data_IF_979557933676
#
_entry.id   IF_979557933676
#
_cell.length_a   1.000
_cell.length_b   1.000
_cell.length_c   1.000
_cell.angle_alpha   90.00
_cell.angle_beta   90.00
_cell.angle_gamma   90.00
#
_symmetry.space_group_name_H-M   'P 1'
#
loop_
_entity.id
_entity.type
_entity.pdbx_description
1 polymer ?
#
# COMPACT_ATOMS: atom_id res chain seq x y z
N UNK A 1 -25.81 -44.39 26.56
CA UNK A 1 -25.03 -43.28 26.48
C UNK A 1 -23.74 -43.79 25.42
N UNK A 2 -24.28 -43.35 24.26
CA UNK A 2 -23.03 -43.95 22.96
C UNK A 2 -22.28 -42.37 23.05
N UNK A 3 -20.99 -42.85 23.74
CA UNK A 3 -20.18 -41.71 23.14
C UNK A 3 -19.43 -41.86 22.16
N UNK A 4 -20.05 -40.96 20.67
CA UNK A 4 -19.42 -41.08 19.66
C UNK A 4 -18.10 -40.31 19.62
N UNK A 5 -17.45 -41.76 19.26
CA UNK A 5 -15.83 -41.61 19.37
C UNK A 5 -15.45 -40.41 18.27
N UNK A 6 -15.59 -39.55 18.74
CA UNK A 6 -14.94 -38.64 17.25
C UNK A 6 -13.53 -39.25 17.29
N UNK A 7 -13.60 -39.78 15.65
CA UNK A 7 -12.27 -40.36 15.29
C UNK A 7 -11.70 -38.77 14.77
N UNK A 8 -10.88 -39.02 15.32
CA UNK A 8 -10.01 -37.65 14.70
C UNK A 8 -9.45 -37.83 13.03
N UNK A 9 -9.49 -36.97 12.33
CA UNK A 9 -9.38 -37.21 10.88
C UNK A 9 -7.74 -37.05 10.17
N UNK A 10 -7.57 -38.49 10.05
CA UNK A 10 -6.22 -38.33 9.20
C UNK A 10 -6.10 -37.60 8.16
N UNK A 11 -5.13 -36.23 8.10
CA UNK A 11 -4.78 -35.83 7.19
C UNK A 11 -3.36 -35.67 6.24
N UNK A 12 -3.03 -36.56 6.89
CA UNK A 12 -1.33 -37.14 6.42
C UNK A 12 -1.68 -38.88 6.21
N UNK A 13 -0.89 -39.18 5.10
CA UNK A 13 -0.88 -40.55 4.42
C UNK A 13 -0.27 -41.69 5.31
N UNK A 14 -0.71 -42.50 6.05
CA UNK A 14 -0.14 -43.63 6.82
C UNK A 14 0.87 -44.12 6.68
N UNK A 15 1.61 -44.02 5.38
CA UNK A 15 2.56 -44.59 4.98
C UNK A 15 3.37 -43.90 4.43
N UNK A 16 3.74 -42.97 4.68
CA UNK A 16 5.13 -41.89 4.41
C UNK A 16 4.90 -40.47 5.23
N UNK A 17 3.47 -40.10 6.16
CA UNK A 17 3.71 -38.83 6.76
C UNK A 17 3.70 -37.67 5.97
N UNK A 18 3.48 -37.78 5.04
CA UNK A 18 2.76 -36.77 3.78
C UNK A 18 1.31 -36.33 3.89
N UNK A 19 1.73 -34.84 4.11
CA UNK A 19 -0.36 -34.08 4.14
C UNK A 19 -0.90 -34.91 2.89
N UNK A 20 -1.85 -35.16 2.61
CA UNK A 20 -2.92 -35.41 1.61
C UNK A 20 -3.86 -34.08 0.64
N UNK A 21 -3.80 -34.28 -0.26
CA UNK A 21 -5.04 -33.45 -0.55
C UNK A 21 -6.11 -33.78 -0.92
N UNK A 22 -7.17 -32.95 -1.07
CA UNK A 22 -8.63 -33.39 -1.14
C UNK A 22 -8.88 -33.94 -2.13
N UNK A 23 -9.32 -34.77 -2.86
CA UNK A 23 -9.96 -35.98 -3.68
C UNK A 23 -11.23 -36.02 -3.53
N UNK A 24 -12.33 -35.34 -4.78
CA UNK A 24 -13.62 -36.27 -5.49
C UNK A 24 -13.43 -37.54 -5.31
N UNK A 25 -14.76 -38.33 -4.94
CA UNK A 25 -15.26 -39.41 -5.27
C UNK A 25 -15.81 -39.69 -7.08
N UNK A 26 -15.83 -38.95 -7.66
CA UNK A 26 -15.92 -38.85 -8.93
C UNK A 26 -14.36 -39.59 -9.35
N UNK A 27 -13.07 -38.79 -9.22
CA UNK A 27 -11.89 -39.15 -9.38
C UNK A 27 -11.70 -40.55 -9.43
N UNK A 28 -12.47 -40.65 -7.69
CA UNK A 28 -12.07 -42.36 -7.60
C UNK A 28 -12.63 -43.35 -8.39
N UNK A 29 -13.88 -43.40 -8.18
CA UNK A 29 -14.59 -44.32 -9.58
C UNK A 29 -14.17 -44.29 -10.56
N UNK A 30 -14.03 -43.31 -11.33
CA UNK A 30 -13.23 -43.44 -12.48
C UNK A 30 -11.83 -43.81 -12.76
N UNK A 31 -11.29 -43.36 -11.78
CA UNK A 31 -9.20 -44.04 -11.91
C UNK A 31 -8.86 -45.14 -11.18
N UNK A 32 -9.74 -45.83 -10.31
CA UNK A 32 -9.59 -46.76 -9.74
C UNK A 32 -9.69 -48.35 -10.56
N UNK A 33 -9.29 -49.29 -10.46
CA UNK A 33 -9.70 -50.62 -11.51
C UNK A 33 -11.39 -51.03 -11.06
N UNK A 34 -11.54 -51.75 -11.64
CA UNK A 34 -13.13 -51.97 -11.37
C UNK A 34 -13.59 -52.98 -10.11
N UNK A 35 -12.35 -53.63 -9.89
CA UNK A 35 -12.76 -53.87 -8.13
C UNK A 35 -13.08 -53.63 -6.78
N UNK A 36 -11.99 -51.93 -7.30
CA UNK A 36 -12.65 -51.11 -6.23
C UNK A 36 -13.32 -49.30 -6.35
N UNK A 37 -13.77 -49.23 -7.61
CA UNK A 37 -14.02 -48.48 -8.06
C UNK A 37 -16.08 -48.60 -7.92
N UNK A 38 -16.51 -50.17 -7.89
CA UNK A 38 -17.56 -50.32 -7.36
C UNK A 38 -18.21 -49.88 -5.99
N UNK A 39 -16.78 -49.73 -5.10
CA UNK A 39 -17.26 -49.24 -3.92
C UNK A 39 -17.62 -47.35 -3.58
N UNK A 40 -17.27 -46.97 -4.68
CA UNK A 40 -17.98 -45.55 -4.98
C UNK A 40 -19.29 -45.28 -5.65
N UNK A 41 -19.93 -46.32 -5.96
CA UNK A 41 -21.22 -45.91 -7.03
C UNK A 41 -22.09 -45.63 -5.94
N UNK A 42 -22.32 -46.55 -4.84
CA UNK A 42 -24.08 -45.98 -4.16
C UNK A 42 -23.51 -44.62 -3.58
N UNK A 43 -22.56 -43.73 -3.34
CA UNK A 43 -22.61 -42.62 -2.49
C UNK A 43 -23.29 -41.29 -4.24
N UNK A 44 -23.07 -41.58 -5.54
CA UNK A 44 -23.17 -41.02 -6.59
C UNK A 44 -25.30 -40.74 -6.75
N UNK A 45 -26.03 -42.13 -6.00
CA UNK A 45 -26.97 -42.23 -6.65
C UNK A 45 -28.29 -41.44 -5.62
N UNK A 46 -27.76 -40.89 -4.98
CA UNK A 46 -28.86 -39.73 -3.79
C UNK A 46 -29.68 -38.79 -4.39
N UNK A 47 -29.08 -38.82 -6.09
CA UNK A 47 -29.97 -38.17 -7.09
C UNK A 47 -30.28 -38.72 -8.53
N UNK A 48 -30.30 -39.79 -8.37
CA UNK A 48 -30.84 -40.61 -9.34
C UNK A 48 -32.21 -41.06 -9.38
N UNK A 49 -33.31 -40.69 -9.54
CA UNK A 49 -34.36 -41.12 -9.67
C UNK A 49 -34.73 -41.64 -11.22
N UNK A 50 -35.47 -42.87 -11.00
CA UNK A 50 -35.44 -43.91 -12.19
C UNK A 50 -36.56 -42.94 -13.27
N UNK A 51 -36.58 -42.42 -13.21
CA UNK A 51 -37.75 -41.41 -14.66
C UNK A 51 -37.33 -40.61 -15.15
N UNK A 52 -35.84 -40.11 -15.28
CA UNK A 52 -35.66 -39.11 -16.03
C UNK A 52 -35.85 -37.50 -15.75
N UNK A 53 -36.68 -37.50 -14.77
CA UNK A 53 -36.67 -36.12 -14.11
C UNK A 53 -35.75 -35.47 -13.60
N UNK A 54 -34.56 -34.57 -13.47
CA UNK A 54 -34.30 -34.09 -12.55
C UNK A 54 -34.43 -33.36 -11.54
N UNK A 55 -34.36 -34.10 -10.13
CA UNK A 55 -34.66 -33.65 -8.96
C UNK A 55 -34.73 -31.96 -8.55
N UNK A 56 -35.49 -30.82 -8.80
CA UNK A 56 -35.09 -29.80 -8.30
C UNK A 56 -34.62 -29.83 -7.02
N UNK A 57 -33.59 -29.90 -6.70
CA UNK A 57 -33.00 -29.77 -4.72
C UNK A 57 -31.91 -30.23 -4.71
N UNK A 58 -31.59 -31.04 -5.26
CA UNK A 58 -29.96 -31.85 -5.45
C UNK A 58 -29.10 -30.47 -5.57
N UNK A 59 -28.45 -29.67 -4.01
CA UNK A 59 -27.05 -29.71 -4.13
C UNK A 59 -26.08 -30.56 -4.47
N UNK A 60 -24.94 -31.11 -5.53
CA UNK A 60 -24.17 -32.33 -5.07
C UNK A 60 -22.99 -31.17 -3.65
N UNK A 61 -23.14 -31.75 -2.73
CA UNK A 61 -22.58 -31.74 -2.09
C UNK A 61 -20.77 -32.09 -2.05
N UNK A 62 -20.53 -30.46 -2.62
CA UNK A 62 -19.09 -30.61 -2.85
C UNK A 62 -17.88 -30.99 -1.59
N UNK A 63 -18.80 -31.67 -0.54
CA UNK A 63 -18.59 -31.82 0.85
C UNK A 63 -17.66 -32.94 0.82
N UNK A 64 -16.09 -32.67 1.99
CA UNK A 64 -15.42 -33.42 2.22
C UNK A 64 -15.46 -35.27 1.86
N UNK A 65 -15.11 -35.41 0.78
CA UNK A 65 -15.68 -37.09 0.87
C UNK A 65 -14.76 -38.00 1.25
N UNK A 66 -13.78 -37.38 2.38
CA UNK A 66 -12.70 -37.90 3.44
C UNK A 66 -11.92 -38.80 2.38
N UNK A 67 -11.41 -38.77 1.43
CA UNK A 67 -10.53 -39.30 0.74
C UNK A 67 -9.33 -38.38 0.38
N UNK A 68 -8.21 -38.35 0.43
CA UNK A 68 -6.96 -37.33 0.22
C UNK A 68 -6.02 -38.22 -1.01
N UNK A 69 -5.25 -37.63 -1.53
CA UNK A 69 -4.66 -37.95 -2.77
C UNK A 69 -3.19 -37.59 -2.01
N UNK A 70 -2.34 -39.08 -1.89
CA UNK A 70 -0.53 -38.59 -1.63
C UNK A 70 0.27 -38.34 -2.78
N UNK A 71 0.80 -37.08 -2.99
CA UNK A 71 1.59 -36.12 -4.02
C UNK A 71 2.68 -36.79 -3.66
N UNK A 72 3.39 -37.33 -2.45
CA UNK A 72 4.54 -38.17 -2.40
C UNK A 72 5.30 -38.81 -3.92
N UNK A 73 6.57 -38.48 -3.90
CA UNK A 73 6.81 -39.64 -4.92
C UNK A 73 7.53 -41.25 -4.34
N UNK A 74 7.62 -40.58 -3.50
CA UNK A 74 8.45 -41.83 -2.62
C UNK A 74 7.78 -42.80 -2.44
N UNK A 75 6.11 -43.06 -2.30
CA UNK A 75 5.30 -43.80 -1.59
C UNK A 75 4.24 -44.52 -2.72
N UNK A 76 3.92 -45.55 -2.40
CA UNK A 76 2.83 -46.00 -3.27
C UNK A 76 1.72 -45.96 -3.08
N UNK A 77 1.29 -45.66 -1.85
CA UNK A 77 -0.03 -45.04 -1.87
C UNK A 77 -0.64 -43.82 -2.45
N UNK A 78 -1.72 -44.19 -3.50
CA UNK A 78 -1.77 -42.93 -4.20
C UNK A 78 -2.87 -41.84 -3.33
N UNK A 79 -4.26 -43.16 -3.32
CA UNK A 79 -5.63 -42.19 -2.33
C UNK A 79 -5.28 -43.09 -0.44
N UNK A 80 -5.95 -42.24 0.03
CA UNK A 80 -6.01 -42.97 1.46
C UNK A 80 -7.51 -42.27 1.95
N UNK A 81 -8.04 -43.13 3.02
CA UNK A 81 -9.28 -42.55 3.48
C UNK A 81 -9.35 -41.58 5.15
N UNK A 82 -9.35 -40.49 5.31
CA UNK A 82 -9.62 -39.89 6.89
C UNK A 82 -10.23 -40.07 7.92
N UNK A 83 -11.48 -41.63 7.80
CA UNK A 83 -11.78 -42.30 9.03
C UNK A 83 -11.48 -43.72 8.88
N UNK A 84 -10.80 -43.84 8.16
CA UNK A 84 -10.30 -45.73 8.02
C UNK A 84 -9.40 -45.89 7.39
N UNK A 85 -8.77 -47.18 7.92
CA UNK A 85 -7.45 -47.02 7.08
C UNK A 85 -7.31 -47.49 5.75
N UNK A 86 -8.43 -47.27 4.95
CA UNK A 86 -8.10 -47.82 3.92
C UNK A 86 -7.46 -46.85 2.99
N UNK A 87 -6.18 -47.72 1.94
CA UNK A 87 -5.76 -47.18 1.17
C UNK A 87 -5.79 -47.58 -0.30
N UNK A 88 -5.45 -46.48 -1.16
CA UNK A 88 -5.15 -47.84 -2.71
C UNK A 88 -3.75 -46.97 -3.13
N UNK A 89 -3.54 -47.99 -3.82
CA UNK A 89 -1.70 -48.12 -3.73
C UNK A 89 -2.18 -47.86 -5.75
N UNK A 90 -0.34 -47.37 -6.06
CA UNK A 90 -0.53 -47.44 -7.52
C UNK A 90 -1.27 -48.62 -8.98
N UNK A 91 -0.87 -49.88 -7.92
CA UNK A 91 -1.25 -51.18 -8.74
C UNK A 91 -3.13 -50.54 -8.88
N UNK A 92 -3.95 -50.25 -7.81
CA UNK A 92 -5.09 -49.95 -8.18
C UNK A 92 -5.75 -48.89 -8.88
N UNK A 93 -5.01 -48.21 -9.70
CA UNK A 93 -5.62 -47.37 -10.41
C UNK A 93 -5.74 -47.75 -11.75
N UNK A 94 -6.18 -47.52 -12.96
CA UNK A 94 -6.56 -47.67 -14.64
C UNK A 94 -5.50 -46.69 -15.34
N UNK A 95 -4.70 -45.84 -14.47
CA UNK A 95 -3.63 -44.88 -15.09
C UNK A 95 -1.90 -44.62 -14.36
N UNK A 96 -1.16 -44.35 -14.94
CA UNK A 96 -0.37 -44.31 -14.27
C UNK A 96 -0.27 -42.79 -13.21
N UNK A 97 0.15 -43.34 -12.12
CA UNK A 97 0.13 -41.75 -11.47
C UNK A 97 1.90 -40.87 -11.36
N UNK A 98 1.89 -40.19 -12.62
CA UNK A 98 2.98 -39.24 -12.62
C UNK A 98 3.61 -38.95 -11.57
N UNK A 99 3.49 -38.20 -11.06
CA UNK A 99 4.35 -37.75 -9.56
C UNK A 99 5.01 -38.81 -8.99
N UNK A 100 4.58 -40.38 -9.06
CA UNK A 100 5.12 -41.18 -8.52
C UNK A 100 5.31 -42.13 -9.20
N UNK A 101 6.09 -41.84 -10.82
CA UNK A 101 6.57 -42.29 -11.66
C UNK A 101 8.62 -41.89 -11.77
N UNK A 102 9.33 -42.51 -11.44
CA UNK A 102 10.19 -41.88 -11.97
C UNK A 102 11.06 -42.14 -13.09
N UNK A 103 10.61 -43.60 -13.77
CA UNK A 103 11.30 -43.53 -14.95
C UNK A 103 9.85 -43.59 -16.27
N UNK A 104 9.87 -44.09 -17.58
CA UNK A 104 8.67 -44.03 -18.56
C UNK A 104 8.01 -42.48 -18.71
N UNK A 105 6.93 -42.67 -19.05
CA UNK A 105 6.24 -41.38 -19.99
C UNK A 105 6.23 -40.05 -18.60
N UNK A 106 5.72 -40.54 -17.28
CA UNK A 106 5.71 -40.04 -16.41
C UNK A 106 4.30 -38.71 -16.47
N UNK A 107 3.24 -38.99 -16.40
CA UNK A 107 1.90 -38.23 -17.01
C UNK A 107 2.11 -36.91 -16.44
N UNK A 108 1.68 -36.04 -17.36
CA UNK A 108 1.67 -34.55 -16.53
C UNK A 108 0.22 -33.97 -16.43
N UNK A 109 -0.64 -34.03 -17.53
CA UNK A 109 -1.77 -33.84 -17.95
C UNK A 109 -2.11 -35.04 -18.53
N UNK A 110 -3.45 -35.37 -17.92
CA UNK A 110 -4.11 -36.87 -18.35
C UNK A 110 -4.83 -36.47 -19.84
N UNK A 111 -5.46 -35.10 -19.65
CA UNK A 111 -6.74 -34.28 -20.64
C UNK A 111 -5.77 -34.25 -21.79
N UNK A 112 -4.60 -34.14 -22.04
CA UNK A 112 -3.98 -33.43 -23.49
C UNK A 112 -2.79 -34.29 -23.49
N UNK A 113 -2.39 -35.29 -23.17
CA UNK A 113 -1.32 -36.08 -23.04
C UNK A 113 0.14 -35.01 -22.99
N UNK A 114 0.28 -34.49 -22.15
CA UNK A 114 1.58 -34.11 -21.63
C UNK A 114 2.21 -34.63 -20.46
N UNK A 115 4.08 -35.15 -20.52
CA UNK A 115 4.02 -35.93 -20.13
C UNK A 115 5.48 -35.34 -19.92
N UNK A 116 6.31 -35.72 -19.05
CA UNK A 116 7.37 -35.09 -19.04
C UNK A 116 8.64 -35.84 -20.10
N UNK A 117 7.97 -37.13 -20.47
CA UNK A 117 8.95 -37.11 -21.82
C UNK A 117 8.69 -36.55 -23.09
N UNK A 118 7.03 -35.63 -23.15
CA UNK A 118 6.92 -34.77 -24.25
C UNK A 118 7.75 -33.82 -23.78
N UNK A 119 7.64 -32.83 -22.53
CA UNK A 119 8.25 -31.94 -22.53
C UNK A 119 9.77 -32.20 -22.74
N UNK A 120 10.69 -33.28 -22.27
CA UNK A 120 11.92 -33.65 -22.72
C UNK A 120 12.60 -33.18 -24.26
N UNK A 121 11.64 -34.08 -25.05
CA UNK A 121 11.13 -33.95 -26.78
C UNK A 121 11.17 -32.22 -27.15
N UNK A 122 10.49 -31.23 -26.79
CA UNK A 122 10.31 -29.87 -26.68
C UNK A 122 11.32 -29.71 -26.46
N UNK A 123 11.86 -29.34 -25.07
CA UNK A 123 13.17 -28.75 -25.13
C UNK A 123 14.70 -29.00 -25.66
N UNK A 124 14.93 -30.69 -25.83
CA UNK A 124 15.72 -30.91 -26.62
C UNK A 124 15.60 -30.33 -28.30
N UNK A 125 14.18 -30.45 -28.64
CA UNK A 125 13.84 -29.69 -30.14
C UNK A 125 13.58 -28.47 -30.36
N UNK A 126 13.33 -27.11 -29.36
CA UNK A 126 13.10 -25.96 -29.70
C UNK A 126 13.96 -25.25 -28.65
N UNK A 127 14.36 -25.95 -27.55
CA UNK A 127 15.09 -25.56 -26.44
C UNK A 127 14.02 -24.64 -25.30
N UNK A 128 12.61 -25.25 -25.60
CA UNK A 128 11.70 -24.13 -24.67
C UNK A 128 10.58 -25.46 -24.77
N UNK A 129 9.59 -25.31 -23.93
CA UNK A 129 8.36 -25.83 -23.68
C UNK A 129 7.17 -25.29 -24.01
N UNK A 130 6.44 -25.61 -25.05
CA UNK A 130 4.77 -25.01 -24.75
C UNK A 130 3.83 -25.62 -24.09
N UNK A 131 4.40 -26.54 -23.47
CA UNK A 131 3.10 -27.54 -22.94
C UNK A 131 1.87 -26.96 -22.06
N UNK A 132 2.61 -25.40 -20.84
CA UNK A 132 1.62 -24.91 -20.57
C UNK A 132 0.84 -24.09 -21.64
N UNK A 133 1.20 -23.15 -22.32
CA UNK A 133 0.51 -22.28 -23.33
C UNK A 133 -0.54 -23.30 -24.15
N UNK A 134 0.00 -24.71 -24.70
CA UNK A 134 -0.94 -25.66 -25.25
C UNK A 134 -2.43 -25.75 -24.49
N UNK A 135 -1.77 -26.69 -23.11
CA UNK A 135 -2.86 -26.81 -22.22
C UNK A 135 -3.78 -25.11 -21.86
N UNK A 136 -3.30 -24.26 -21.76
CA UNK A 136 -4.88 -23.25 -21.59
C UNK A 136 -4.86 -22.75 -23.07
N UNK A 137 -4.89 -22.91 -23.75
CA UNK A 137 -5.25 -23.19 -25.17
C UNK A 137 -6.49 -23.84 -25.14
N UNK A 138 -5.95 -25.34 -24.74
CA UNK A 138 -7.22 -26.45 -25.51
C UNK A 138 -8.37 -26.40 -24.02
N UNK A 139 -7.63 -26.29 -23.37
CA UNK A 139 -8.92 -25.71 -21.89
C UNK A 139 -9.60 -24.42 -22.53
N UNK A 140 -9.90 -23.68 -23.47
CA UNK A 140 -10.68 -23.57 -23.87
C UNK A 140 -11.33 -23.53 -24.81
N UNK A 141 -11.35 -24.46 -25.67
CA UNK A 141 -12.00 -25.03 -26.48
C UNK A 141 -10.84 -26.46 -26.94
N UNK A 142 -11.22 -27.58 -26.79
CA UNK A 142 -12.49 -28.33 -26.42
C UNK A 142 -13.16 -28.30 -24.68
N UNK A 143 -12.44 -27.82 -24.04
CA UNK A 143 -12.13 -27.65 -22.36
C UNK A 143 -11.51 -29.22 -21.80
N UNK A 144 -11.38 -29.38 -20.31
CA UNK A 144 -10.53 -30.38 -19.96
C UNK A 144 -11.81 -31.14 -18.88
N UNK A 145 -11.17 -32.25 -18.58
CA UNK A 145 -11.88 -33.16 -18.07
C UNK A 145 -10.90 -33.71 -16.61
N UNK A 146 -10.45 -33.00 -15.73
CA UNK A 146 -9.36 -32.98 -14.46
C UNK A 146 -9.85 -33.87 -13.59
N UNK A 147 -11.15 -33.55 -12.89
CA UNK A 147 -11.76 -34.29 -12.20
C UNK A 147 -12.06 -35.89 -12.48
N UNK A 148 -12.13 -36.80 -13.76
CA UNK A 148 -12.36 -37.90 -14.41
C UNK A 148 -10.97 -38.32 -14.95
N UNK A 149 -9.34 -37.52 -14.93
CA UNK A 149 -8.74 -37.84 -16.13
C UNK A 149 -7.48 -38.10 -14.82
N UNK A 150 -7.50 -36.90 -14.18
CA UNK A 150 -6.48 -36.90 -13.37
C UNK A 150 -6.55 -37.23 -11.87
N UNK A 151 -5.56 -37.81 -11.59
CA UNK A 151 -5.43 -38.47 -9.87
C UNK A 151 -5.40 -37.89 -8.88
N UNK A 152 -4.71 -36.48 -9.06
CA UNK A 152 -5.31 -35.55 -8.10
C UNK A 152 -6.29 -35.03 -7.85
N UNK A 153 -7.39 -35.27 -9.15
CA UNK A 153 -8.96 -34.59 -8.87
C UNK A 153 -8.77 -33.32 -9.11
N UNK A 154 -7.89 -32.73 -9.64
CA UNK A 154 -7.21 -30.99 -9.37
C UNK A 154 -6.71 -30.84 -10.68
N UNK A 155 -6.57 -29.29 -11.08
CA UNK A 155 -6.03 -28.80 -12.02
C UNK A 155 -4.52 -28.99 -12.51
N UNK A 156 -4.01 -29.45 -13.98
CA UNK A 156 -2.52 -30.70 -14.22
C UNK A 156 -1.33 -28.90 -14.05
N UNK A 157 -2.09 -28.06 -14.18
CA UNK A 157 -0.72 -26.70 -14.40
C UNK A 157 0.02 -26.66 -13.70
N UNK A 158 -0.42 -26.93 -12.38
CA UNK A 158 1.08 -26.39 -10.92
C UNK A 158 1.84 -28.13 -11.38
N UNK A 159 0.98 -29.28 -11.65
CA UNK A 159 2.28 -30.62 -12.15
C UNK A 159 2.66 -30.59 -13.13
N UNK A 160 2.25 -29.81 -14.19
CA UNK A 160 3.13 -29.64 -15.51
C UNK A 160 4.09 -28.73 -15.07
N UNK A 161 3.90 -27.42 -14.19
CA UNK A 161 5.12 -26.22 -14.28
C UNK A 161 6.15 -27.42 -13.46
N UNK A 162 5.62 -27.75 -12.46
CA UNK A 162 6.78 -29.05 -11.39
C UNK A 162 7.32 -29.89 -12.80
N UNK A 163 6.52 -30.36 -13.72
CA UNK A 163 7.36 -31.27 -14.89
C UNK A 163 8.28 -30.47 -15.75
N UNK A 164 8.48 -29.47 -15.97
CA UNK A 164 8.85 -29.29 -16.97
C UNK A 164 10.40 -28.80 -16.30
N UNK A 165 10.30 -28.46 -14.81
CA UNK A 165 11.36 -28.05 -14.45
C UNK A 165 11.97 -29.28 -13.95
N UNK A 166 11.80 -30.55 -13.42
CA UNK A 166 12.28 -31.33 -13.99
C UNK A 166 12.95 -32.52 -15.05
N UNK A 167 12.25 -31.47 -16.18
CA UNK A 167 12.52 -31.96 -17.26
C UNK A 167 14.24 -31.31 -17.53
N UNK A 168 13.80 -30.05 -17.31
CA UNK A 168 15.39 -29.26 -17.75
C UNK A 168 16.13 -29.09 -16.51
N UNK A 169 16.13 -30.21 -15.49
CA UNK A 169 17.15 -30.37 -14.61
C UNK A 169 17.69 -31.96 -15.03
N UNK A 170 17.35 -32.79 -15.60
CA UNK A 170 17.34 -33.96 -16.11
C UNK A 170 18.05 -33.94 -17.75
N UNK A 171 17.67 -32.86 -18.08
CA UNK A 171 18.50 -32.62 -19.51
C UNK A 171 20.27 -31.91 -19.14
N UNK A 172 20.62 -31.58 -17.87
CA UNK A 172 21.15 -30.84 -17.64
C UNK A 172 21.41 -29.07 -18.46
N UNK A 173 20.06 -28.75 -18.18
CA UNK A 173 19.90 -27.28 -18.52
C UNK A 173 19.79 -25.97 -17.65
N UNK A 174 20.20 -26.62 -16.62
CA UNK A 174 19.92 -25.87 -14.93
C UNK A 174 21.49 -25.25 -15.29
N UNK A 175 21.89 -24.46 -16.23
CA UNK A 175 22.67 -23.52 -16.05
C UNK A 175 21.94 -21.62 -16.45
N UNK A 176 20.75 -21.46 -16.70
CA UNK A 176 19.58 -20.85 -16.42
C UNK A 176 18.62 -21.02 -14.91
N UNK A 177 19.29 -20.89 -13.76
CA UNK A 177 18.43 -20.45 -12.69
C UNK A 177 17.97 -18.48 -12.59
N UNK A 178 17.36 -18.35 -12.16
CA UNK A 178 16.31 -17.11 -12.83
C UNK A 178 17.59 -15.80 -11.83
N UNK A 179 18.20 -15.44 -12.61
CA UNK A 179 18.63 -14.05 -12.68
C UNK A 179 17.01 -12.83 -12.86
N UNK A 180 16.24 -12.29 -12.20
CA UNK A 180 15.75 -11.45 -12.19
C UNK A 180 16.09 -10.33 -13.14
N UNK A 181 16.00 -10.90 -14.19
CA UNK A 181 16.71 -9.84 -15.28
C UNK A 181 15.37 -10.59 -16.23
N UNK A 182 14.28 -10.26 -16.51
CA UNK A 182 13.19 -10.00 -17.62
C UNK A 182 14.04 -9.17 -18.93
N UNK A 183 14.99 -9.49 -19.47
CA UNK A 183 15.24 -9.60 -20.70
C UNK A 183 13.99 -10.19 -21.85
N UNK A 184 13.03 -9.40 -21.55
CA UNK A 184 11.82 -10.53 -22.44
C UNK A 184 12.35 -9.68 -24.16
N UNK A 185 12.77 -10.65 -24.77
CA UNK A 185 12.63 -10.83 -26.24
C UNK A 185 10.92 -10.03 -26.75
N UNK A 186 11.10 -9.12 -27.36
CA UNK A 186 10.06 -8.66 -27.76
C UNK A 186 9.03 -9.29 -28.57
N UNK A 187 7.68 -9.03 -27.95
CA UNK A 187 6.35 -9.29 -28.12
C UNK A 187 5.38 -7.86 -28.18
N UNK A 188 5.07 -7.73 -29.13
CA UNK A 188 4.27 -6.69 -29.58
C UNK A 188 3.59 -6.08 -28.65
N UNK A 189 3.92 -4.80 -28.12
CA UNK A 189 3.19 -4.69 -26.55
C UNK A 189 2.43 -3.73 -26.95
N UNK A 190 1.06 -3.13 -26.81
CA UNK A 190 0.30 -2.57 -26.51
C UNK A 190 0.73 -0.91 -25.60
N UNK A 191 0.38 0.35 -26.49
CA UNK A 191 0.49 1.04 -25.83
C UNK A 191 0.28 1.31 -24.20
N UNK A 192 -0.41 0.59 -23.58
CA UNK A 192 -0.67 0.36 -22.26
C UNK A 192 0.13 -0.32 -21.49
N UNK A 193 0.92 -1.49 -22.07
CA UNK A 193 2.56 -2.22 -21.25
C UNK A 193 3.63 -1.20 -20.99
N UNK A 194 4.00 -0.62 -22.14
CA UNK A 194 4.55 1.34 -22.00
C UNK A 194 4.41 1.89 -20.78
N UNK A 195 3.10 2.79 -20.97
CA UNK A 195 3.03 3.28 -20.10
C UNK A 195 2.98 2.71 -18.52
N UNK A 196 2.70 1.60 -18.19
CA UNK A 196 2.52 0.55 -16.96
C UNK A 196 4.16 0.58 -16.86
N UNK A 197 4.86 0.06 -17.75
CA UNK A 197 6.64 -0.24 -17.48
C UNK A 197 7.46 1.14 -16.63
N UNK A 198 6.98 2.25 -17.62
CA UNK A 198 7.38 3.62 -17.68
C UNK A 198 6.92 4.20 -16.14
N UNK A 199 5.32 3.90 -15.64
CA UNK A 199 4.87 4.16 -14.43
C UNK A 199 5.77 3.84 -13.26
N UNK A 200 5.86 2.79 -13.50
CA UNK A 200 6.75 1.99 -12.36
C UNK A 200 8.16 2.26 -12.26
N UNK A 201 9.09 2.36 -12.71
CA UNK A 201 10.12 3.38 -13.06
C UNK A 201 10.10 4.73 -12.50
N UNK A 202 9.19 5.63 -13.34
CA UNK A 202 9.11 7.16 -12.40
C UNK A 202 9.17 7.07 -11.15
N UNK A 203 7.79 5.88 -10.80
CA UNK A 203 7.44 5.88 -9.44
C UNK A 203 8.51 5.73 -8.53
N UNK A 204 9.74 4.96 -8.57
CA UNK A 204 10.51 4.14 -8.04
C UNK A 204 11.69 5.49 -7.53
N UNK A 205 11.59 6.13 -8.84
CA UNK A 205 12.68 7.10 -9.07
C UNK A 205 12.21 8.69 -7.82
N UNK A 206 11.03 8.70 -8.46
CA UNK A 206 10.70 10.24 -7.38
C UNK A 206 10.18 10.03 -6.10
N UNK A 207 10.11 8.65 -5.53
CA UNK A 207 10.28 8.37 -3.93
C UNK A 207 11.53 8.49 -3.51
N UNK A 208 12.51 7.81 -4.35
CA UNK A 208 13.54 7.65 -3.82
C UNK A 208 14.75 9.15 -4.00
N UNK A 209 13.97 9.87 -4.71
CA UNK A 209 14.42 11.79 -4.89
C UNK A 209 13.95 12.52 -3.59
N UNK A 210 12.96 11.82 -3.42
CA UNK A 210 12.37 12.99 -1.95
C UNK A 210 13.44 12.92 -0.27
N UNK A 211 13.78 11.23 -0.25
CA UNK A 211 14.62 11.01 0.69
C UNK A 211 16.29 11.98 0.23
N UNK A 212 16.57 11.74 -0.89
CA UNK A 212 17.42 12.09 -1.28
C UNK A 212 18.42 13.34 -1.58
N UNK A 213 17.77 14.10 -2.33
CA UNK A 213 17.48 15.76 -2.54
C UNK A 213 17.53 16.72 -1.38
N UNK A 214 17.19 16.59 0.17
CA UNK A 214 17.19 17.01 0.83
C UNK A 214 18.57 17.08 1.71
N UNK A 215 19.05 16.16 1.52
CA UNK A 215 20.56 15.40 1.74
C UNK A 215 21.90 15.68 0.96
N UNK A 216 21.30 15.67 -0.78
CA UNK A 216 21.80 16.74 -1.49
C UNK A 216 22.13 18.09 -1.53
N UNK A 217 21.09 18.16 -1.04
CA UNK A 217 20.95 20.25 -1.17
C UNK A 217 22.02 20.69 -0.15
N UNK A 218 21.87 19.86 1.38
CA UNK A 218 22.71 20.16 2.10
C UNK A 218 24.35 20.39 1.94
N UNK A 219 24.76 18.66 1.24
CA UNK A 219 25.93 18.08 0.77
C UNK A 219 26.35 19.74 -0.04
N UNK A 220 25.56 20.18 -0.71
CA UNK A 220 26.00 21.36 -1.87
C UNK A 220 25.82 22.79 -1.18
N UNK A 221 25.74 22.79 0.00
CA UNK A 221 25.43 23.94 1.15
C UNK A 221 24.63 24.96 0.99
N UNK A 222 23.62 24.70 -0.09
CA UNK A 222 22.38 25.43 0.03
C UNK A 222 21.47 25.41 0.77
N UNK A 223 21.21 26.01 1.79
CA UNK A 223 20.89 26.30 2.92
C UNK A 223 18.97 26.29 2.66
N UNK A 224 18.21 25.59 2.73
CA UNK A 224 17.04 25.35 2.30
C UNK A 224 16.41 26.55 2.05
N UNK A 225 16.28 27.28 3.05
CA UNK A 225 16.01 28.72 3.14
C UNK A 225 15.40 29.66 1.88
N UNK A 226 16.38 29.36 0.88
CA UNK A 226 15.93 29.90 -0.60
C UNK A 226 15.29 29.22 -1.55
N UNK A 227 14.98 27.86 -1.04
CA UNK A 227 14.33 26.91 -2.07
C UNK A 227 13.00 26.95 -1.60
N UNK A 228 12.82 26.76 -0.54
CA UNK A 228 11.59 26.83 0.59
C UNK A 228 10.82 27.85 0.27
N UNK A 229 11.43 29.06 -0.05
CA UNK A 229 10.57 30.13 -0.44
C UNK A 229 10.13 30.26 -1.95
N UNK A 230 10.50 29.65 -3.27
CA UNK A 230 10.10 29.63 -4.05
C UNK A 230 8.80 28.50 -4.14
N UNK A 231 8.83 27.38 -3.30
CA UNK A 231 7.72 26.21 -2.98
C UNK A 231 6.77 26.31 -2.34
N UNK A 232 6.63 27.42 -1.36
CA UNK A 232 5.54 27.87 -0.71
C UNK A 232 4.48 28.26 -1.99
N UNK A 233 4.76 28.76 -3.32
CA UNK A 233 3.97 28.99 -4.00
C UNK A 233 3.37 27.98 -5.04
N UNK A 234 3.80 27.12 -4.56
CA UNK A 234 3.43 25.84 -5.25
C UNK A 234 3.20 24.72 -4.65
N UNK A 235 3.15 24.63 -3.24
CA UNK A 235 2.67 23.95 -2.27
C UNK A 235 1.00 24.14 -2.49
N UNK A 236 -0.01 24.79 -2.68
CA UNK A 236 -1.24 24.55 -2.87
C UNK A 236 -1.59 23.40 -4.45
N UNK A 237 -0.56 23.40 -5.48
CA UNK A 237 -0.61 22.57 -6.60
C UNK A 237 -0.70 21.17 -6.07
N UNK A 238 0.74 20.79 -5.15
CA UNK A 238 1.13 19.80 -4.71
C UNK A 238 -0.06 19.01 -4.25
N UNK A 239 -0.62 19.81 -3.32
CA UNK A 239 -1.50 19.42 -2.44
C UNK A 239 -2.95 19.10 -2.82
N UNK A 240 -3.01 19.87 -4.27
CA UNK A 240 -4.38 19.73 -5.30
C UNK A 240 -4.29 18.12 -5.91
N UNK A 241 -2.86 18.17 -6.12
CA UNK A 241 -2.42 16.87 -6.82
C UNK A 241 -2.12 15.56 -6.02
N UNK A 242 -2.26 15.73 -4.63
CA UNK A 242 -2.07 14.74 -3.93
C UNK A 242 -3.62 13.87 -2.96
N UNK A 243 -4.06 14.97 -3.24
CA UNK A 243 -5.87 14.36 -3.01
C UNK A 243 -6.29 13.74 -3.67
N UNK A 244 -6.14 14.38 -5.37
CA UNK A 244 -6.43 13.70 -6.33
C UNK A 244 -5.88 11.98 -6.16
N UNK A 245 -4.72 12.04 -5.95
CA UNK A 245 -4.28 10.61 -6.48
C UNK A 245 -4.99 9.62 -5.30
N UNK A 246 -4.50 9.97 -3.75
CA UNK A 246 -5.44 9.36 -2.48
C UNK A 246 -6.79 9.20 -3.16
N UNK A 247 -7.52 10.16 -3.48
CA UNK A 247 -9.06 10.27 -3.90
C UNK A 247 -8.91 9.02 -4.77
N UNK A 248 -8.51 9.15 -6.20
CA UNK A 248 -8.66 8.14 -7.21
C UNK A 248 -7.81 6.23 -6.75
N UNK A 249 -7.16 6.75 -5.77
CA UNK A 249 -6.98 5.18 -5.02
C UNK A 249 -7.38 4.23 -4.17
N UNK A 250 -8.12 5.74 -3.29
CA UNK A 250 -9.62 5.36 -2.37
C UNK A 250 -10.50 4.64 -3.32
N UNK A 251 -10.61 5.22 -4.77
CA UNK A 251 -11.92 5.18 -5.34
C UNK A 251 -11.33 3.19 -6.19
N UNK A 252 -10.62 3.32 -6.47
CA UNK A 252 -10.21 2.09 -7.16
C UNK A 252 -9.98 1.04 -6.18
N UNK A 253 -9.34 1.24 -4.59
CA UNK A 253 -9.67 0.15 -3.92
C UNK A 253 -11.02 -0.43 -3.10
N UNK A 254 -11.81 0.96 -3.22
CA UNK A 254 -13.18 0.73 -2.42
C UNK A 254 -14.45 0.52 -3.12
N UNK A 255 -14.22 0.95 -4.67
CA UNK A 255 -15.41 0.73 -5.61
C UNK A 255 -15.11 -0.53 -5.58
N UNK A 256 -16.72 -1.35 -5.48
CA UNK A 256 -17.09 -2.95 -5.49
C UNK A 256 -17.09 -3.44 -6.71
N UNK A 257 -15.84 -3.99 -7.09
CA UNK A 257 -16.80 -5.07 -8.54
C UNK A 257 -17.80 -5.51 -8.32
N UNK A 258 -18.73 -4.99 -9.54
CA UNK A 258 -20.14 -5.36 -9.50
C UNK A 258 -20.06 -6.73 -9.11
N UNK A 259 -20.20 -7.59 -8.42
CA UNK A 259 -20.35 -8.98 -8.24
C UNK A 259 -21.92 -9.10 -8.65
N UNK A 260 -22.27 -9.38 -10.62
CA UNK A 260 -23.01 -9.98 -11.12
C UNK A 260 -23.36 -11.13 -10.33
N UNK A 261 -24.81 -11.37 -10.02
CA UNK A 261 -25.25 -12.48 -9.65
C UNK A 261 -25.30 -13.45 -10.62
N UNK A 262 -24.54 -14.41 -10.83
CA UNK A 262 -24.26 -15.54 -11.62
C UNK A 262 -24.84 -16.54 -11.32
N UNK A 263 -25.83 -17.18 -11.45
CA UNK A 263 -26.50 -18.32 -11.28
C UNK A 263 -25.67 -18.88 -12.09
N UNK A 264 -25.65 -20.36 -11.72
CA UNK A 264 -25.16 -21.57 -12.52
C UNK A 264 -23.84 -21.78 -13.19
N UNK A 265 -23.41 -22.90 -12.77
CA UNK A 265 -22.42 -23.49 -13.13
C UNK A 265 -21.27 -23.40 -15.03
N UNK A 266 -20.21 -23.54 -14.35
CA UNK A 266 -19.28 -23.88 -15.56
C UNK A 266 -19.24 -23.36 -16.99
N UNK A 267 -18.25 -21.87 -16.76
CA UNK A 267 -18.03 -21.38 -18.02
C UNK A 267 -19.18 -20.97 -18.72
N UNK A 268 -19.79 -19.73 -19.18
CA UNK A 268 -20.52 -19.13 -20.56
C UNK A 268 -19.54 -19.02 -21.10
N UNK A 269 -19.39 -19.72 -22.75
CA UNK A 269 -18.41 -19.04 -23.70
C UNK A 269 -19.23 -17.20 -23.82
N UNK A 270 -18.79 -16.44 -23.90
CA UNK A 270 -18.17 -15.28 -25.04
C UNK A 270 -17.84 -14.03 -24.22
N UNK A 271 -16.63 -13.48 -24.95
CA UNK A 271 -15.77 -12.37 -24.40
C UNK A 271 -15.21 -11.37 -23.34
N UNK A 272 -14.33 -10.92 -23.52
CA UNK A 272 -13.50 -10.22 -23.10
C UNK A 272 -13.62 -10.02 -21.15
N UNK A 273 -12.74 -10.66 -20.98
CA UNK A 273 -11.57 -9.87 -19.78
C UNK A 273 -11.26 -11.41 -18.86
N UNK A 274 -10.24 -12.06 -19.66
CA UNK A 274 -9.52 -13.41 -18.85
C UNK A 274 -8.75 -12.48 -17.27
N UNK A 275 -9.44 -13.54 -16.38
CA UNK A 275 -9.18 -13.84 -15.19
C UNK A 275 -8.75 -15.00 -14.79
N UNK A 276 -7.47 -15.53 -14.86
CA UNK A 276 -7.01 -16.78 -14.97
C UNK A 276 -8.14 -17.66 -14.07
N UNK A 277 -8.77 -18.62 -14.69
CA UNK A 277 -9.83 -20.17 -13.77
C UNK A 277 -8.53 -20.72 -12.91
N UNK A 278 -7.25 -20.71 -12.75
CA UNK A 278 -6.71 -21.42 -11.98
C UNK A 278 -5.67 -20.59 -10.98
N UNK A 279 -6.42 -19.83 -10.17
CA UNK A 279 -6.20 -18.69 -8.73
C UNK A 279 -5.82 -19.98 -7.47
N UNK A 280 -4.79 -20.65 -7.29
CA UNK A 280 -4.41 -21.86 -6.55
C UNK A 280 -5.14 -20.76 -4.89
N UNK A 281 -6.01 -22.05 -4.43
CA UNK A 281 -6.49 -22.04 -3.29
C UNK A 281 -5.48 -22.02 -2.42
N UNK A 282 -4.27 -21.70 -1.87
CA UNK A 282 -3.45 -22.04 -1.05
C UNK A 282 -3.93 -21.34 -0.28
N UNK A 283 -4.70 -21.57 1.03
CA UNK A 283 -4.44 -21.48 2.59
C UNK A 283 -3.19 -20.50 2.89
N UNK A 284 -2.59 -19.64 2.66
CA UNK A 284 -1.68 -18.29 2.89
C UNK A 284 -1.38 -17.04 2.08
N UNK A 285 -3.00 -16.63 1.72
CA UNK A 285 -2.95 -15.09 1.43
C UNK A 285 -3.36 -14.69 2.66
N UNK A 286 -2.26 -13.50 3.46
CA UNK A 286 -2.39 -12.55 4.16
C UNK A 286 -3.91 -11.64 3.12
N UNK A 287 -4.76 -11.08 3.41
CA UNK A 287 -5.76 -10.78 2.89
C UNK A 287 -4.90 -9.50 2.48
N UNK A 288 -4.85 -9.73 0.84
CA UNK A 288 -4.15 -8.63 0.23
C UNK A 288 -4.87 -7.88 0.08
N UNK A 289 -6.04 -7.91 0.30
CA UNK A 289 -7.17 -6.25 -0.03
C UNK A 289 -7.30 -5.64 1.59
N UNK A 290 -7.11 -7.09 2.90
CA UNK A 290 -6.45 -5.87 3.93
C UNK A 290 -5.31 -5.13 3.95
N UNK A 291 -4.08 -5.63 3.58
CA UNK A 291 -2.97 -4.96 3.73
C UNK A 291 -2.69 -3.89 2.75
N UNK A 292 -3.52 -3.87 1.21
CA UNK A 292 -3.66 -2.53 0.77
C UNK A 292 -4.96 -1.59 1.22
N UNK A 293 -5.75 -1.52 2.19
CA UNK A 293 -6.50 -1.02 2.62
C UNK A 293 -5.49 -0.20 3.87
N UNK A 294 -4.98 -1.07 4.71
CA UNK A 294 -4.44 -0.82 5.23
C UNK A 294 -2.90 -0.07 5.37
N UNK A 295 -2.28 -0.30 3.94
CA UNK A 295 -1.36 0.45 3.53
C UNK A 295 -1.86 2.08 3.28
N UNK A 296 -3.03 1.91 2.08
CA UNK A 296 -3.55 3.43 1.94
C UNK A 296 -4.04 4.13 3.21
N UNK A 297 -4.45 3.39 4.33
CA UNK A 297 -4.90 4.43 5.66
C UNK A 297 -3.60 5.04 6.28
N UNK A 298 -2.46 3.96 6.60
CA UNK A 298 -1.43 4.39 6.78
C UNK A 298 -0.50 5.48 6.02
N UNK A 299 -0.23 5.64 4.81
CA UNK A 299 0.10 6.78 3.86
C UNK A 299 -1.16 8.02 3.80
N UNK A 300 -2.27 7.68 4.09
CA UNK A 300 -3.42 8.89 4.28
C UNK A 300 -2.86 9.89 5.55
N UNK A 301 -2.52 8.72 6.65
CA UNK A 301 -2.71 9.26 8.64
C UNK A 301 -1.02 10.27 8.14
N UNK A 302 -0.06 9.33 7.02
CA UNK A 302 1.22 10.53 7.14
C UNK A 302 1.25 11.79 6.25
N UNK A 303 0.28 11.63 5.54
CA UNK A 303 0.50 12.69 4.41
C UNK A 303 -0.73 13.67 5.04
N UNK A 304 -1.37 13.77 6.27
CA UNK A 304 -2.29 14.39 6.55
C UNK A 304 -1.12 15.16 7.80
N UNK A 305 -0.40 14.04 8.59
CA UNK A 305 0.65 14.64 9.62
C UNK A 305 1.54 15.51 8.87
N UNK A 306 1.92 15.04 7.60
CA UNK A 306 2.87 16.54 6.58
C UNK A 306 2.47 17.57 6.43
N UNK A 307 0.92 17.26 6.04
CA UNK A 307 0.31 18.65 6.02
C UNK A 307 0.15 20.01 7.01
N UNK A 308 -0.33 18.90 8.01
CA UNK A 308 -0.01 19.82 9.37
C UNK A 308 1.45 20.58 10.02
N UNK A 309 2.12 19.89 9.06
CA UNK A 309 3.69 19.86 10.08
C UNK A 309 4.04 21.03 10.37
N UNK A 310 3.46 22.13 10.00
CA UNK A 310 4.06 23.73 10.32
C UNK A 310 3.16 24.17 11.42
N UNK A 311 2.12 23.45 11.72
CA UNK A 311 1.12 23.84 12.60
C UNK A 311 1.77 23.56 13.71
N UNK A 312 2.14 22.37 14.06
CA UNK A 312 3.03 21.63 15.26
C UNK A 312 4.25 21.36 15.63
N UNK A 313 5.01 22.02 14.56
CA UNK A 313 6.42 22.15 14.65
C UNK A 313 6.74 23.02 15.17
N UNK A 314 6.26 24.14 15.15
CA UNK A 314 6.54 25.46 15.91
C UNK A 314 5.76 25.23 17.29
N UNK A 315 5.18 24.18 17.84
CA UNK A 315 5.02 24.03 19.17
C UNK A 315 5.96 22.98 19.73
N UNK A 316 6.54 22.36 19.17
CA UNK A 316 7.23 21.26 19.22
C UNK A 316 8.91 21.35 19.20
N UNK A 317 9.31 22.43 18.20
CA UNK A 317 10.95 23.15 18.11
C UNK A 317 11.10 24.18 18.89
N UNK A 318 9.88 24.92 19.53
CA UNK A 318 9.70 25.77 21.05
C UNK A 318 10.16 27.02 20.22
N UNK A 319 9.49 28.07 20.07
CA UNK A 319 9.48 29.44 20.39
C UNK A 319 10.41 29.67 21.42
N UNK A 320 11.46 29.95 21.35
CA UNK A 320 12.29 29.93 22.37
C UNK A 320 12.23 31.13 23.22
N UNK A 321 11.37 30.99 24.24
CA UNK A 321 10.97 31.69 25.76
C UNK A 321 12.06 33.57 25.36
N UNK A 322 10.89 34.22 24.69
CA UNK A 322 11.25 35.95 25.11
C UNK A 322 10.28 35.78 25.95
N UNK A 323 10.90 36.95 27.01
CA UNK A 323 10.04 37.62 27.84
C UNK A 323 9.03 38.43 27.30
N UNK A 324 7.58 38.86 27.67
CA UNK A 324 6.69 39.28 26.57
C UNK A 324 6.72 40.72 27.08
N UNK A 325 6.59 41.49 25.98
CA UNK A 325 6.44 42.97 25.78
C UNK A 325 5.46 43.29 26.79
N UNK A 326 6.06 43.82 28.42
CA UNK A 326 5.36 44.71 28.84
C UNK A 326 5.02 46.14 29.07
N UNK A 327 4.38 46.88 29.59
CA UNK A 327 3.72 48.40 29.46
C UNK A 327 5.39 48.92 30.16
N UNK A 328 6.39 48.29 31.12
CA UNK A 328 7.39 48.96 31.16
C UNK A 328 8.67 48.36 30.66
N UNK A 329 8.35 48.66 29.42
CA UNK A 329 9.96 48.51 28.38
C UNK A 329 9.70 49.85 27.43
N UNK A 330 11.03 49.94 26.99
CA UNK A 330 11.42 50.92 26.15
C UNK A 330 10.79 49.80 24.90
N UNK A 331 10.12 50.63 23.79
CA UNK A 331 9.29 49.31 22.59
C UNK A 331 10.06 50.28 21.56
N UNK A 332 10.41 50.07 19.89
CA UNK A 332 10.29 49.96 19.16
C UNK A 332 9.48 49.07 17.57
N UNK A 333 8.86 49.68 16.68
CA UNK A 333 8.68 48.55 15.90
C UNK A 333 9.46 48.77 14.63
N UNK A 334 9.97 47.67 13.96
CA UNK A 334 10.68 47.89 12.91
C UNK A 334 9.99 47.69 11.44
N UNK A 335 9.64 47.74 10.43
CA UNK A 335 9.47 47.25 9.39
C UNK A 335 10.59 46.03 8.82
N UNK A 336 10.30 44.77 8.58
CA UNK A 336 10.90 43.95 8.12
C UNK A 336 10.97 43.47 6.40
N UNK A 337 11.67 44.03 5.67
CA UNK A 337 10.96 43.13 4.29
C UNK A 337 12.02 41.99 4.08
N UNK A 338 11.29 40.92 3.13
CA UNK A 338 11.84 39.70 3.18
C UNK A 338 11.76 38.91 4.06
N UNK A 339 10.52 38.91 4.58
CA UNK A 339 10.62 37.82 5.77
C UNK A 339 9.10 37.07 4.83
N UNK A 340 9.15 35.61 4.58
CA UNK A 340 8.30 35.32 3.66
C UNK A 340 7.53 33.95 4.52
N UNK A 341 7.95 33.54 5.59
CA UNK A 341 7.20 32.48 6.34
C UNK A 341 7.70 32.15 7.74
N UNK A 342 7.18 31.74 8.69
CA UNK A 342 7.15 31.61 9.96
C UNK A 342 8.45 31.00 10.39
N UNK A 343 9.46 30.17 9.90
CA UNK A 343 10.48 30.11 9.93
C UNK A 343 11.71 30.81 9.57
N UNK A 344 11.69 32.28 8.94
CA UNK A 344 12.02 33.18 8.31
C UNK A 344 11.63 34.10 9.78
N UNK A 345 10.18 34.34 10.16
CA UNK A 345 10.54 35.03 11.46
C UNK A 345 11.15 34.55 12.51
N UNK A 346 11.55 33.60 13.37
CA UNK A 346 12.30 32.74 14.20
C UNK A 346 13.59 33.25 13.90
N UNK A 347 13.96 33.07 12.26
CA UNK A 347 15.18 33.67 12.11
C UNK A 347 15.69 34.78 12.37
N UNK A 348 14.68 35.67 11.94
CA UNK A 348 14.72 37.19 12.11
C UNK A 348 14.84 37.55 13.37
N UNK A 349 14.12 37.06 14.57
CA UNK A 349 13.79 37.28 16.25
C UNK A 349 15.09 36.51 16.92
N UNK A 350 15.50 35.73 16.18
CA UNK A 350 16.98 35.29 16.88
C UNK A 350 17.82 36.34 16.54
N UNK A 351 17.93 36.85 15.58
CA UNK A 351 19.10 37.98 15.09
C UNK A 351 18.81 39.25 15.95
N UNK A 352 17.80 39.58 16.20
CA UNK A 352 17.57 40.42 16.95
C UNK A 352 17.77 40.24 18.32
N UNK A 353 17.06 39.14 18.85
CA UNK A 353 17.77 38.87 20.68
C UNK A 353 18.85 38.97 20.59
N UNK A 354 20.00 38.67 19.99
CA UNK A 354 21.64 38.24 19.70
C UNK A 354 22.28 40.13 19.88
N UNK A 355 21.45 41.03 19.98
CA UNK A 355 21.71 42.37 19.72
C UNK A 355 21.68 42.89 21.33
N UNK A 356 22.91 43.57 21.54
CA UNK A 356 22.82 44.02 23.33
C UNK A 356 21.84 45.00 23.59
N UNK A 357 21.17 44.95 24.86
CA UNK A 357 20.38 45.35 25.56
C UNK A 357 18.64 45.06 25.10
N UNK A 358 18.44 44.17 24.12
CA UNK A 358 17.50 43.77 23.52
C UNK A 358 16.66 42.40 24.37
N UNK A 359 15.56 43.18 25.33
CA UNK A 359 15.13 42.02 26.32
C UNK A 359 13.88 40.86 26.05
N UNK A 360 13.37 41.85 24.95
CA UNK A 360 12.18 41.30 24.41
C UNK A 360 12.21 41.43 22.87
N UNK A 361 11.31 40.19 22.11
CA UNK A 361 10.94 40.28 20.68
C UNK A 361 10.26 39.73 20.65
N UNK A 362 9.64 40.23 19.33
CA UNK A 362 7.98 39.90 19.31
C UNK A 362 8.23 39.52 17.47
N UNK A 363 7.93 39.11 16.63
CA UNK A 363 8.29 39.38 14.71
C UNK A 363 6.76 38.59 14.62
N UNK A 364 5.99 39.48 13.59
CA UNK A 364 4.95 39.11 13.24
C UNK A 364 5.04 39.37 11.10
N UNK A 365 5.46 38.29 11.17
CA UNK A 365 5.91 37.62 9.86
C UNK A 365 4.58 37.92 8.79
N UNK A 366 3.27 37.81 9.34
CA UNK A 366 2.28 38.02 8.16
C UNK A 366 2.09 39.73 8.04
N UNK A 367 2.15 40.96 8.83
CA UNK A 367 2.46 41.91 8.79
C UNK A 367 3.82 42.51 8.18
N UNK A 368 5.03 41.86 7.95
CA UNK A 368 6.17 42.11 8.28
C UNK A 368 6.52 43.01 9.05
N UNK A 369 6.23 42.98 10.55
CA UNK A 369 6.58 43.71 11.88
C UNK A 369 7.15 43.10 12.99
N UNK A 370 8.34 43.77 12.95
CA UNK A 370 8.96 43.27 14.37
C UNK A 370 8.71 44.68 15.66
N UNK A 371 7.87 44.09 16.64
CA UNK A 371 8.61 44.52 17.91
C UNK A 371 9.50 44.08 18.86
N UNK A 372 10.23 44.86 19.70
CA UNK A 372 11.54 45.33 20.15
C UNK A 372 11.35 46.00 21.36
N UNK A 373 11.49 45.17 22.39
CA UNK A 373 11.17 45.48 23.79
C UNK A 373 13.20 45.76 24.13
N UNK A 374 13.18 47.05 25.17
CA UNK A 374 13.97 46.86 25.90
C UNK A 374 14.00 48.13 27.34
N UNK A 375 15.28 47.32 27.93
CA UNK A 375 14.71 48.28 29.33
C UNK A 375 14.45 49.62 29.65
N UNK A 376 13.62 49.90 30.55
CA UNK A 376 12.99 51.72 30.19
C UNK A 376 14.05 52.42 30.79
N UNK A 377 15.14 52.08 31.23
CA UNK A 377 16.37 52.89 31.55
C UNK A 377 17.50 53.74 30.34
N UNK A 378 17.00 52.81 29.14
CA UNK A 378 18.06 53.00 27.61
C UNK A 378 17.15 52.74 26.50
N UNK A 379 17.76 53.62 25.82
CA UNK A 379 17.15 53.62 24.36
C UNK A 379 17.26 52.41 23.37
N UNK A 380 16.23 52.40 22.85
CA UNK A 380 16.52 51.26 21.69
C UNK A 380 17.69 51.44 20.56
N UNK A 381 18.34 50.40 20.26
CA UNK A 381 19.46 49.90 20.08
C UNK A 381 19.61 49.91 18.35
N UNK A 382 18.65 51.34 17.57
CA UNK A 382 17.76 50.84 15.90
C UNK A 382 19.03 50.38 15.15
N UNK A 383 20.25 51.12 14.71
CA UNK A 383 21.17 51.28 13.87
C UNK A 383 21.95 49.09 14.37
N UNK A 384 21.97 48.95 15.23
CA UNK A 384 22.68 48.12 15.48
C UNK A 384 21.75 46.45 15.22
N UNK A 385 20.07 46.81 15.76
CA UNK A 385 18.89 46.12 14.65
C UNK A 385 18.96 45.95 13.40
N UNK A 386 19.16 46.58 12.79
CA UNK A 386 19.29 47.06 11.19
C UNK A 386 20.03 46.47 11.04
N UNK A 387 21.70 46.70 11.52
CA UNK A 387 22.82 45.69 10.82
C UNK A 387 22.59 44.30 11.28
N UNK A 388 21.80 44.19 12.13
CA UNK A 388 21.77 42.51 12.73
C UNK A 388 20.97 41.76 11.82
N UNK A 389 20.19 42.73 11.14
CA UNK A 389 18.77 42.01 10.16
C UNK A 389 19.54 41.96 8.93
N UNK A 390 20.16 43.35 8.43
CA UNK A 390 20.97 42.90 7.28
C UNK A 390 21.96 41.70 7.05
N UNK A 391 22.91 41.78 8.69
CA UNK A 391 23.32 40.54 8.41
C UNK A 391 22.86 38.97 8.23
N UNK A 392 21.62 38.59 8.48
CA UNK A 392 20.64 37.63 8.02
C UNK A 392 19.70 38.01 7.21
N UNK A 393 20.38 38.77 6.50
CA UNK A 393 19.93 38.67 5.01
C UNK A 393 18.27 39.31 4.45
N UNK A 394 17.80 40.36 5.69
CA UNK A 394 16.35 40.85 5.96
C UNK A 394 16.90 42.57 5.64
N UNK A 395 16.30 43.40 4.67
CA UNK A 395 16.07 44.93 4.62
C UNK A 395 15.05 45.51 6.02
N UNK A 396 15.56 45.97 7.33
CA UNK A 396 14.79 46.63 8.16
C UNK A 396 14.64 48.30 8.18
N UNK A 397 13.41 48.97 8.54
CA UNK A 397 13.38 50.35 8.76
C UNK A 397 12.72 50.54 9.94
N UNK A 398 12.72 51.77 10.71
CA UNK A 398 12.06 52.33 11.95
C UNK A 398 10.60 52.25 11.48
N UNK A 399 9.97 52.18 12.04
CA UNK A 399 8.54 52.25 11.57
C UNK A 399 7.94 53.52 12.74
N UNK A 400 7.78 54.98 12.01
CA UNK A 400 7.65 56.10 12.53
C UNK A 400 6.24 56.37 13.13
N UNK A 401 5.84 55.28 13.80
CA UNK A 401 4.38 55.05 14.60
C UNK A 401 4.56 55.15 15.94
N UNK A 402 5.70 55.74 16.77
CA UNK A 402 6.28 56.83 18.30
C UNK A 402 7.32 57.82 18.22
N UNK A 403 7.28 58.54 17.35
CA UNK A 403 7.53 59.90 17.08
C UNK A 403 6.84 60.88 17.65
N UNK A 404 5.43 60.52 17.38
CA UNK A 404 4.19 61.77 18.07
C UNK A 404 3.41 61.63 19.43
N UNK A 405 4.34 60.91 20.34
CA UNK A 405 3.71 60.72 21.55
C UNK A 405 4.88 61.67 22.65
N UNK A 406 6.26 62.31 22.43
CA UNK A 406 7.23 63.12 22.80
C UNK A 406 6.82 64.30 22.80
N UNK A 407 6.10 64.88 22.09
CA UNK A 407 5.69 66.43 22.10
C UNK A 407 4.48 66.41 22.40
N UNK A 408 3.47 65.66 22.67
CA UNK A 408 2.51 65.90 23.41
C UNK A 408 2.64 65.97 24.70
N UNK A 409 3.83 65.81 25.87
CA UNK A 409 4.22 66.03 26.82
C UNK A 409 4.19 67.01 27.37
N UNK A 410 4.51 68.26 26.71
CA UNK A 410 4.56 69.71 26.71
C UNK A 410 2.88 70.37 26.86
N UNK A 411 2.40 70.28 26.23
CA UNK A 411 0.78 70.63 26.30
C UNK A 411 -0.06 69.90 27.26
N UNK A 412 0.38 68.71 27.90
CA UNK A 412 -0.12 68.01 29.20
C UNK A 412 -0.06 68.90 30.37
N UNK A 413 1.29 69.51 30.17
CA UNK A 413 2.38 70.11 31.60
C UNK A 413 1.50 71.72 31.52
N UNK A 414 1.04 72.87 30.42
CA UNK A 414 0.34 74.31 30.56
C UNK A 414 -1.62 73.45 30.47
N UNK A 415 -2.10 72.64 30.27
CA UNK A 415 -3.21 72.12 30.86
C UNK A 415 -3.66 71.67 32.05
N UNK A 416 -3.01 70.98 32.91
CA UNK A 416 -2.68 70.68 34.25
C UNK A 416 -2.65 71.93 35.02
N UNK A 417 -1.59 72.77 34.55
CA UNK A 417 -1.30 74.25 35.50
C UNK A 417 -2.74 74.86 34.99
N UNK A 418 -3.27 74.75 34.34
CA UNK A 418 -4.67 75.87 34.10
C UNK A 418 -5.52 75.48 34.32
N UNK A 419 -5.95 73.43 34.45
CA UNK A 419 -7.03 73.03 35.17
C UNK A 419 -6.76 73.23 36.67
N UNK A 420 -5.68 73.48 37.57
CA UNK A 420 -5.83 73.54 39.06
C UNK A 420 -6.10 74.90 39.31
N UNK A 421 -5.90 76.05 38.06
CA UNK A 421 -6.14 77.29 38.49
C UNK A 421 -7.87 77.33 38.15
N UNK A 422 -8.93 76.73 37.45
CA UNK A 422 -9.37 76.93 37.55
C UNK A 422 -10.78 76.26 38.64
N UNK A 423 -9.80 75.47 39.12
CA UNK A 423 -10.79 74.20 40.27
C UNK A 423 -11.73 74.57 41.06
N UNK A 424 -12.21 76.01 41.35
CA UNK A 424 -13.13 76.66 41.52
C UNK A 424 -15.30 76.81 40.80
N UNK A 425 -14.94 77.04 39.75
CA UNK A 425 -16.10 77.06 39.03
C UNK A 425 -16.52 76.08 37.99
N UNK A 426 -17.13 75.38 38.29
CA UNK A 426 -18.04 74.58 37.02
C UNK A 426 -18.97 73.26 37.50
N UNK A 427 -20.15 73.40 36.96
CA UNK A 427 -20.97 72.21 37.23
C UNK A 427 -21.27 71.43 35.51
N UNK A 428 -21.23 70.20 35.87
CA UNK A 428 -21.48 68.95 34.61
C UNK A 428 -23.14 68.79 34.98
N UNK A 429 -23.75 68.99 33.26
CA UNK A 429 -25.04 69.06 32.88
C UNK A 429 -24.75 67.79 32.43
N UNK A 430 -25.13 65.75 32.91
CA UNK A 430 -25.29 64.95 31.87
C UNK A 430 -26.28 65.19 31.40
N UNK A 431 -26.41 64.80 29.84
CA UNK A 431 -27.48 64.50 29.29
C UNK A 431 -27.38 63.07 28.67
N UNK A 432 -27.70 62.12 29.12
CA UNK A 432 -28.17 60.89 28.67
C UNK A 432 -29.00 60.33 27.35
N UNK A 433 -28.35 59.79 25.95
CA UNK A 433 -29.59 59.69 25.07
C UNK A 433 -30.00 58.45 25.16
N UNK A 434 -31.49 57.88 24.65
CA UNK A 434 -31.61 56.68 24.48
C UNK A 434 -31.90 56.90 23.22
N UNK A 435 -31.83 55.38 22.07
CA UNK A 435 -32.48 55.68 21.03
C UNK A 435 -31.26 54.97 20.07
#
# INVERSE_FOLDING_TARGET
MFQAMKMEKQLVCPSCGNKGRAVGVVTLRTLLNDEHASQFDSEADSCRQHDGAMATGCTPNRHDTGWRFCDSSNCDVVYFAEQSDATFAKSDLRVQVGVKETTGERPLCYCFGHSVTSVKQELRGKGHSDALEDIRAKMKSPGCRCETENPSGSCCLGSVAKGVKIAQEELGMTDMSPQANVSASQSSGSRGELIAKLGAVGSAIVASACCWLPLVLLAVGVSGAGVAATLESYRPIFVTATIGFLGAAFYFTYRPRRTADSKQGCCPTESTASKDCCANSGKRRFNMMTVNKAMLWVVTVLAIAFLFFPSYVGALLGTSGGEQITDNMNTAVFKIDGMTCEGCASTAEKAIRDVPDVVAVEVDYENGRAVVGTEVCCPVPHDAIIKALQQAGYEARVSESDESLQDLSTDAREFKQAFNAAKGRVRLVMLVSPG
#
